data_IF_771289846624
#
_entry.id   IF_771289846624
#
_cell.length_a   1.000
_cell.length_b   1.000
_cell.length_c   1.000
_cell.angle_alpha   90.00
_cell.angle_beta   90.00
_cell.angle_gamma   90.00
#
_symmetry.space_group_name_H-M   'P 1'
#
loop_
_entity.id
_entity.type
_entity.pdbx_description
1 polymer ?
#
# COMPACT_ATOMS: atom_id res chain seq x y z
N UNK A 1 21.45 2.26 -21.50
CA UNK A 1 20.55 3.36 -21.20
C UNK A 1 18.86 3.15 -21.22
N UNK A 2 18.51 3.14 -20.01
CA UNK A 2 17.21 2.75 -19.60
C UNK A 2 16.02 3.65 -20.62
N UNK A 3 15.55 2.79 -21.35
CA UNK A 3 14.62 3.50 -22.14
C UNK A 3 13.59 4.52 -20.90
N UNK A 4 13.18 5.93 -21.34
CA UNK A 4 12.14 6.91 -21.12
C UNK A 4 10.98 6.19 -20.25
N UNK A 5 10.10 5.20 -21.13
CA UNK A 5 9.15 4.41 -20.27
C UNK A 5 9.65 3.99 -19.17
N UNK A 6 10.61 3.49 -18.82
CA UNK A 6 10.89 2.60 -18.01
C UNK A 6 11.47 3.80 -16.75
N UNK A 7 11.62 5.05 -16.81
CA UNK A 7 12.22 6.24 -16.21
C UNK A 7 10.98 6.20 -15.02
N UNK A 8 9.95 6.66 -16.25
CA UNK A 8 8.37 6.90 -15.54
C UNK A 8 7.58 5.76 -14.90
N UNK A 9 8.13 4.29 -14.77
CA UNK A 9 7.67 3.02 -14.48
C UNK A 9 8.41 3.09 -13.09
N UNK A 10 9.93 3.48 -12.94
CA UNK A 10 10.73 3.79 -11.80
C UNK A 10 10.08 4.68 -11.09
N UNK A 11 9.46 6.21 -11.30
CA UNK A 11 9.23 7.25 -10.89
C UNK A 11 7.74 6.36 -9.74
N UNK A 12 6.89 6.11 -10.51
CA UNK A 12 5.60 5.38 -9.97
C UNK A 12 5.99 4.53 -9.43
N UNK A 13 6.71 3.79 -9.26
CA UNK A 13 7.27 2.77 -8.17
C UNK A 13 7.58 3.24 -6.72
N UNK A 14 8.50 4.48 -7.03
CA UNK A 14 9.06 5.37 -5.38
C UNK A 14 7.87 6.17 -5.25
N UNK A 15 7.18 6.99 -6.13
CA UNK A 15 6.52 7.50 -5.21
C UNK A 15 4.99 6.98 -5.00
N UNK A 16 4.75 5.86 -5.57
CA UNK A 16 3.55 4.38 -4.51
C UNK A 16 4.58 4.22 -3.41
N UNK A 17 5.89 4.06 -3.41
CA UNK A 17 6.29 3.11 -2.13
C UNK A 17 6.62 4.06 -0.80
N UNK A 18 6.99 5.47 -1.45
CA UNK A 18 6.78 6.41 -0.67
C UNK A 18 5.58 7.05 0.59
N UNK A 19 4.68 7.41 -1.19
CA UNK A 19 3.02 7.48 -0.24
C UNK A 19 2.79 6.48 0.91
N UNK A 20 3.07 5.08 0.59
CA UNK A 20 2.49 4.25 1.83
C UNK A 20 3.16 3.76 2.71
N UNK A 21 4.49 3.71 2.72
CA UNK A 21 5.09 4.22 3.77
C UNK A 21 5.08 4.95 4.72
N UNK A 22 4.60 6.27 4.52
CA UNK A 22 3.95 7.21 5.06
C UNK A 22 2.95 6.95 5.41
N UNK A 23 1.79 6.29 5.31
CA UNK A 23 0.28 5.85 5.65
C UNK A 23 0.81 4.78 6.62
N UNK A 24 1.55 3.75 6.71
CA UNK A 24 2.13 3.00 7.10
C UNK A 24 2.47 3.38 8.22
N UNK A 25 3.37 4.42 8.21
CA UNK A 25 3.96 4.73 9.83
C UNK A 25 2.78 5.45 10.18
N UNK A 26 1.80 6.39 9.79
CA UNK A 26 0.37 7.30 10.28
C UNK A 26 -0.41 6.28 11.21
N UNK A 27 -0.81 5.24 10.08
CA UNK A 27 -1.50 3.83 10.89
C UNK A 27 -1.34 3.30 11.94
N UNK A 28 0.36 2.87 11.69
CA UNK A 28 1.34 2.41 13.54
C UNK A 28 0.83 2.91 14.13
N UNK A 29 1.19 4.27 14.06
CA UNK A 29 1.24 4.98 15.43
C UNK A 29 -0.27 4.96 16.18
N UNK A 30 -0.99 5.55 15.08
CA UNK A 30 -2.12 5.34 15.90
C UNK A 30 -2.79 4.06 16.58
N UNK A 31 -2.50 2.84 16.21
CA UNK A 31 -2.71 1.63 16.69
C UNK A 31 -2.83 1.26 18.26
N UNK A 32 -2.39 2.07 19.11
CA UNK A 32 -2.54 2.14 20.80
C UNK A 32 -3.72 2.22 20.43
N UNK A 33 -4.59 3.25 20.27
CA UNK A 33 -5.84 3.78 20.52
C UNK A 33 -6.87 3.12 19.32
N UNK A 34 -6.54 2.34 18.86
CA UNK A 34 -7.38 1.38 17.43
C UNK A 34 -6.87 0.19 17.46
N UNK A 35 -7.08 -0.22 18.74
CA UNK A 35 -6.94 -2.32 18.46
C UNK A 35 -8.38 -3.03 17.84
N UNK A 36 -8.26 -2.33 16.79
CA UNK A 36 -9.43 -2.89 16.08
C UNK A 36 -8.89 -4.16 14.86
N UNK A 37 -9.38 -5.26 14.35
CA UNK A 37 -9.31 -6.49 13.87
C UNK A 37 -8.62 -5.55 12.38
N UNK A 38 -9.71 -4.68 12.17
CA UNK A 38 -9.66 -3.97 10.92
C UNK A 38 -8.48 -3.18 11.01
N UNK A 39 -8.49 -2.23 12.18
CA UNK A 39 -7.01 -1.78 11.79
C UNK A 39 -5.42 -2.51 11.66
N UNK A 40 -6.08 -3.61 12.37
CA UNK A 40 -4.52 -4.60 11.95
C UNK A 40 -4.85 -5.19 11.03
N UNK A 41 -5.55 -5.13 9.87
CA UNK A 41 -5.77 -5.89 8.60
C UNK A 41 -5.33 -4.99 7.76
N UNK A 42 -5.50 -3.52 7.86
CA UNK A 42 -5.06 -2.24 7.29
C UNK A 42 -3.83 -2.50 7.16
N UNK A 43 -2.80 -2.10 8.37
CA UNK A 43 -1.39 -2.66 8.31
C UNK A 43 -0.86 -3.73 7.61
N UNK A 44 -1.38 -4.70 7.21
CA UNK A 44 -0.88 -5.81 6.79
C UNK A 44 -1.45 -5.39 4.93
N UNK A 45 -2.08 -4.95 5.20
CA UNK A 45 -3.16 -4.78 3.39
C UNK A 45 -1.67 -3.48 3.27
N UNK A 46 -1.74 -2.49 3.46
CA UNK A 46 -0.95 -1.83 2.98
C UNK A 46 0.74 -2.47 2.93
N UNK A 47 0.98 -2.92 3.86
CA UNK A 47 2.69 -3.42 3.67
C UNK A 47 2.93 -4.36 2.29
N UNK A 48 1.80 -5.41 2.71
CA UNK A 48 1.87 -6.69 1.19
C UNK A 48 1.50 -6.22 0.19
N UNK A 49 0.74 -4.78 -0.09
CA UNK A 49 0.19 -4.18 -1.23
C UNK A 49 1.21 -2.91 -1.82
N UNK A 50 1.82 -2.74 -0.76
CA UNK A 50 3.32 -1.23 -0.83
C UNK A 50 4.29 -2.63 -1.82
N UNK A 51 4.33 -3.58 -1.19
CA UNK A 51 5.41 -4.33 -1.21
C UNK A 51 5.43 -5.21 -2.88
N UNK A 52 4.23 -5.42 -3.13
CA UNK A 52 3.65 -6.33 -4.27
C UNK A 52 3.39 -5.14 -5.62
N UNK A 53 2.63 -3.94 -5.47
CA UNK A 53 2.89 -3.02 -6.49
C UNK A 53 4.34 -2.13 -6.79
N UNK A 54 4.84 -1.78 -5.90
CA UNK A 54 6.27 -1.02 -5.97
C UNK A 54 7.27 -1.92 -6.60
N UNK A 55 7.14 -2.70 -5.72
CA UNK A 55 8.27 -4.64 -6.11
C UNK A 55 8.40 -4.74 -7.01
N UNK A 56 7.03 -5.17 -7.69
CA UNK A 56 6.75 -5.39 -9.62
C UNK A 56 7.16 -4.72 -10.22
N UNK A 57 7.13 -3.45 -10.12
CA UNK A 57 7.76 -2.41 -10.79
C UNK A 57 8.64 -1.83 -10.68
N UNK A 58 9.69 -2.13 -8.97
CA UNK A 58 11.00 -1.88 -9.53
C UNK A 58 11.65 -3.50 -10.28
N UNK A 59 11.34 -4.03 -9.83
CA UNK A 59 11.43 -5.69 -10.84
C UNK A 59 11.53 -5.66 -12.61
N UNK A 60 10.54 -5.62 -12.63
CA UNK A 60 10.03 -4.77 -14.31
C UNK A 60 10.86 -3.80 -14.82
N UNK A 61 11.45 -2.64 -14.27
CA UNK A 61 12.45 -1.93 -14.39
C UNK A 61 13.88 -2.22 -14.29
N UNK A 62 14.37 -3.25 -13.61
CA UNK A 62 15.82 -3.90 -13.62
C UNK A 62 16.09 -5.17 -14.34
N UNK A 63 14.95 -5.95 -14.19
CA UNK A 63 15.05 -7.07 -15.54
C UNK A 63 14.66 -6.78 -16.41
N UNK A 64 13.52 -5.93 -16.74
CA UNK A 64 12.79 -5.67 -18.12
C UNK A 64 11.62 -6.16 -18.62
N UNK A 65 11.28 -7.09 -17.40
CA UNK A 65 10.38 -8.40 -17.96
C UNK A 65 9.19 -7.99 -17.84
N UNK A 66 8.45 -7.67 -19.12
CA UNK A 66 6.88 -6.69 -19.16
C UNK A 66 5.75 -7.22 -18.23
N UNK A 67 5.54 -8.66 -18.57
CA UNK A 67 4.74 -9.51 -17.60
C UNK A 67 5.01 -9.21 -15.86
N UNK A 68 5.67 -8.43 -15.09
CA UNK A 68 5.80 -8.21 -13.74
C UNK A 68 4.58 -7.40 -13.78
N UNK A 69 4.79 -6.33 -15.01
CA UNK A 69 3.30 -5.47 -15.01
C UNK A 69 2.14 -5.82 -14.59
N UNK A 70 2.02 -6.84 -15.24
CA UNK A 70 0.17 -8.08 -14.75
C UNK A 70 0.10 -8.32 -13.65
N UNK A 71 1.20 -8.15 -12.77
CA UNK A 71 1.43 -8.29 -10.87
C UNK A 71 0.66 -7.14 -10.54
N UNK A 72 1.32 -6.03 -11.16
CA UNK A 72 1.22 -4.77 -10.39
C UNK A 72 -0.20 -4.24 -9.70
N UNK A 73 -1.37 -4.87 -10.63
CA UNK A 73 -2.88 -4.79 -10.19
C UNK A 73 -3.09 -5.33 -8.87
N UNK A 74 -2.84 -6.53 -8.41
CA UNK A 74 -2.89 -7.76 -7.27
C UNK A 74 -2.43 -6.45 -6.03
N UNK A 75 -1.09 -5.84 -6.07
CA UNK A 75 -0.94 -5.00 -5.12
C UNK A 75 -2.19 -3.61 -4.95
N UNK A 76 -2.23 -3.51 -6.15
CA UNK A 76 -3.24 -2.28 -6.21
C UNK A 76 -4.35 -2.51 -5.40
N UNK A 77 -5.31 -3.76 -5.72
CA UNK A 77 -6.01 -4.19 -5.12
C UNK A 77 -6.06 -4.31 -3.37
N UNK A 78 -4.92 -4.42 -2.89
CA UNK A 78 -4.86 -4.52 -1.63
C UNK A 78 -4.47 -3.38 -1.18
N UNK A 79 -4.03 -2.60 -1.54
CA UNK A 79 -3.87 -1.10 -1.03
C UNK A 79 -5.40 -0.72 -1.32
N UNK A 80 -6.34 -0.68 -2.28
CA UNK A 80 -7.85 -0.24 -1.77
C UNK A 80 -8.13 -1.27 -0.78
N UNK A 81 -7.98 -2.75 -0.60
CA UNK A 81 -8.75 -2.94 0.36
C UNK A 81 -7.79 -2.66 2.15
N UNK A 82 -6.88 -1.98 1.78
CA UNK A 82 -5.94 -1.40 2.87
C UNK A 82 -6.99 0.04 3.50
N UNK A 83 -6.88 0.81 2.20
CA UNK A 83 -8.17 2.00 2.71
C UNK A 83 -9.41 1.71 2.98
N UNK A 84 -10.05 0.94 2.05
CA UNK A 84 -11.22 0.04 3.07
C UNK A 84 -11.14 -0.57 4.57
N UNK A 85 -10.50 -1.20 4.87
CA UNK A 85 -10.24 -2.08 5.90
C UNK A 85 -9.97 -0.85 7.46
N UNK A 86 -9.07 0.71 6.73
CA UNK A 86 -8.53 1.48 7.50
C UNK A 86 -10.17 2.38 8.22
N UNK A 87 -10.73 2.28 7.17
CA UNK A 87 -12.08 3.46 7.12
C UNK A 87 -13.06 2.84 8.39
N UNK A 88 -13.22 1.49 7.76
CA UNK A 88 -14.08 0.57 8.75
C UNK A 88 -13.44 0.52 10.63
N UNK A 89 -12.01 -0.23 10.43
CA UNK A 89 -11.59 0.05 11.73
C UNK A 89 -11.77 1.65 12.54
N UNK A 90 -11.79 3.02 11.54
CA UNK A 90 -12.10 4.03 12.12
C UNK A 90 -13.55 4.59 12.46
N UNK A 91 -14.50 3.75 11.43
CA UNK A 91 -15.87 4.18 12.30
C UNK A 91 -16.31 3.31 13.38
N UNK A 92 -15.53 2.14 13.56
CA UNK A 92 -15.72 1.27 14.77
C UNK A 92 -15.39 1.83 16.13
N UNK A 93 -14.08 2.52 15.53
CA UNK A 93 -13.43 3.07 17.16
C UNK A 93 -14.29 4.47 17.14
N UNK A 94 -14.61 5.22 16.40
CA UNK A 94 -15.64 6.21 16.77
C UNK A 94 -16.97 6.44 17.14
N UNK A 95 -17.68 5.08 16.79
CA UNK A 95 -18.68 4.82 16.99
C UNK A 95 -18.81 3.83 18.77
N UNK A 96 -18.23 2.94 19.07
CA UNK A 96 -17.29 2.68 20.27
C UNK A 96 -17.01 3.71 21.88
N UNK A 97 -16.56 5.06 21.00
CA UNK A 97 -16.11 6.33 21.42
C UNK A 97 -17.25 7.43 21.94
N UNK A 98 -18.25 7.10 21.61
CA UNK A 98 -20.16 7.69 21.74
C UNK A 98 -20.23 7.62 23.13
N UNK A 99 -20.40 8.62 23.91
CA UNK A 99 -21.13 8.87 25.09
C UNK A 99 -22.83 7.59 25.32
#
# INVERSE_FOLDING_TARGET
MVAASRLDTWSTAVDYHLAHAVVLLVVSLGAQEMNTLWHRRSCWLFLAGTAIFSGSLYLLVLTDTAVLGAITPIGGVLLIAGWLSLARGLSQAVLESRP
#
